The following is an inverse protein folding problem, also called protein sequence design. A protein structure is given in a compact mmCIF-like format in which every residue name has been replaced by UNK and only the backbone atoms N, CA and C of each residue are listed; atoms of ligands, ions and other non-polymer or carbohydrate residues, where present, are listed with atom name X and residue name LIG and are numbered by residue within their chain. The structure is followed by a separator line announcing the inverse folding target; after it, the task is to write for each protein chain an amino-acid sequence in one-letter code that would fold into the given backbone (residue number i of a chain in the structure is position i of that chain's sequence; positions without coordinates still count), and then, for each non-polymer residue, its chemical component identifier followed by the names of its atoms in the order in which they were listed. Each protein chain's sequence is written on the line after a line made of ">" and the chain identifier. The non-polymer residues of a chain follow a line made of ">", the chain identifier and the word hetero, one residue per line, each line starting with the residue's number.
data_IF_763647432091
#
_entry.id   IF_763647432091
#
_cell.length_a   1.000
_cell.length_b   1.000
_cell.length_c   1.000
_cell.angle_alpha   90.00
_cell.angle_beta   90.00
_cell.angle_gamma   90.00
#
_symmetry.space_group_name_H-M   'P 1'
#
loop_
_entity.id
_entity.type
_entity.pdbx_description
1 polymer ?
#
# COMPACT_ATOMS: atom_id res chain seq x y z
N UNK A 1 -1.51 29.75 6.04
CA UNK A 1 -1.25 28.66 5.81
C UNK A 1 -1.08 27.51 4.74
N UNK A 2 -0.03 28.16 3.71
CA UNK A 2 -0.18 27.27 2.47
C UNK A 2 1.26 26.16 2.60
N UNK A 3 0.04 24.74 3.18
CA UNK A 3 1.32 23.83 2.59
C UNK A 3 1.33 23.49 1.13
N UNK A 4 1.85 23.91 0.37
CA UNK A 4 2.07 23.60 -1.45
C UNK A 4 2.37 22.22 -1.85
N UNK A 5 2.90 21.25 -0.95
CA UNK A 5 2.94 19.94 -1.35
C UNK A 5 3.63 19.12 -0.39
N UNK A 6 2.97 17.94 -0.33
CA UNK A 6 3.00 16.80 0.89
C UNK A 6 3.60 15.82 0.67
N UNK A 7 4.96 14.96 0.82
CA UNK A 7 5.95 14.77 0.33
C UNK A 7 5.10 13.39 1.12
N UNK A 8 5.63 11.85 0.65
CA UNK A 8 5.43 10.49 1.14
C UNK A 8 6.60 10.31 1.74
N UNK A 9 7.05 10.20 2.79
CA UNK A 9 7.98 9.09 2.81
C UNK A 9 7.95 7.53 2.88
N UNK A 10 8.53 6.91 2.05
CA UNK A 10 8.24 5.40 1.75
C UNK A 10 8.50 4.53 3.01
N UNK A 11 9.35 4.88 3.54
CA UNK A 11 9.49 4.53 5.16
C UNK A 11 8.58 4.52 6.08
N UNK A 12 7.52 5.41 6.23
CA UNK A 12 6.63 5.44 7.12
C UNK A 12 5.19 4.66 6.31
N UNK A 13 5.53 5.08 5.43
CA UNK A 13 4.40 3.70 4.22
C UNK A 13 5.01 2.08 4.80
N UNK A 14 6.22 1.72 4.90
CA UNK A 14 7.13 0.18 5.21
C UNK A 14 6.62 0.34 6.99
N UNK A 15 6.42 1.44 7.74
CA UNK A 15 6.84 0.78 8.92
C UNK A 15 5.66 1.01 9.85
N UNK A 16 4.37 1.51 9.01
CA UNK A 16 2.78 1.55 9.14
C UNK A 16 2.54 -0.20 8.82
N UNK A 17 2.84 -0.71 8.16
CA UNK A 17 2.92 -2.38 7.74
C UNK A 17 1.63 -1.77 6.40
N UNK A 18 2.16 -0.92 5.50
CA UNK A 18 0.90 -0.71 4.44
C UNK A 18 -0.30 -0.48 4.87
N UNK A 19 -0.62 -0.49 6.35
CA UNK A 19 -2.23 -0.28 6.55
C UNK A 19 -2.38 1.13 7.26
N UNK A 20 -3.01 1.36 5.21
CA UNK A 20 -3.71 2.91 5.45
C UNK A 20 -4.78 3.45 5.89
N UNK A 21 -5.35 2.75 6.63
CA UNK A 21 -6.17 3.32 8.32
C UNK A 21 -5.80 3.84 9.39
N UNK A 22 -4.36 3.49 9.85
CA UNK A 22 -3.66 3.72 10.86
C UNK A 22 -2.49 5.16 10.60
N UNK A 23 -2.58 5.34 12.04
CA UNK A 23 -1.22 6.91 11.86
C UNK A 23 -1.08 7.31 10.73
N UNK A 24 -0.32 8.27 10.77
CA UNK A 24 -0.05 9.55 10.14
C UNK A 24 -0.66 9.04 8.56
N UNK A 25 -1.21 7.95 8.05
CA UNK A 25 -1.62 7.71 6.83
C UNK A 25 -3.21 8.02 6.67
N UNK A 26 -3.84 7.99 8.03
CA UNK A 26 -5.31 8.11 8.26
C UNK A 26 -5.35 9.29 8.46
N UNK A 27 -4.16 10.37 8.97
CA UNK A 27 -4.56 12.06 9.64
C UNK A 27 -4.10 12.30 8.04
N UNK A 28 -3.85 12.32 7.57
CA UNK A 28 -3.68 12.65 5.38
C UNK A 28 -5.01 12.61 4.98
N UNK A 29 -5.81 11.60 5.17
CA UNK A 29 -6.93 11.52 4.76
C UNK A 29 -8.05 12.28 5.21
N UNK A 30 -7.77 13.01 6.27
CA UNK A 30 -8.54 14.03 7.22
C UNK A 30 -8.42 15.49 6.42
N UNK A 31 -7.14 15.27 5.84
CA UNK A 31 -6.90 16.53 5.19
C UNK A 31 -7.74 16.66 3.69
N UNK A 32 -7.96 15.66 2.90
CA UNK A 32 -9.30 16.20 1.87
C UNK A 32 -10.14 17.10 1.57
N UNK A 33 -10.57 17.30 2.93
CA UNK A 33 -11.47 18.54 2.83
C UNK A 33 -10.67 19.68 3.29
N UNK A 34 -10.01 19.81 3.41
CA UNK A 34 -8.61 21.19 3.31
C UNK A 34 -7.96 21.46 2.04
N UNK A 35 -7.87 23.07 2.11
CA UNK A 35 -7.12 23.36 0.44
C UNK A 35 -6.32 23.15 0.24
N UNK A 36 -5.44 21.84 0.95
CA UNK A 36 -4.40 21.09 0.25
C UNK A 36 -4.24 20.32 -0.64
N UNK A 37 -3.32 20.80 -1.87
CA UNK A 37 -3.50 19.26 -3.02
C UNK A 37 -2.17 18.35 -2.58
N UNK A 38 -2.24 16.69 -2.72
CA UNK A 38 -1.80 16.08 -2.53
C UNK A 38 -0.93 15.82 -3.84
N UNK A 39 0.13 16.21 -3.86
CA UNK A 39 0.94 15.84 -5.37
C UNK A 39 1.55 14.58 -4.83
N UNK A 40 1.72 13.38 -5.25
CA UNK A 40 2.46 12.48 -5.42
C UNK A 40 3.60 12.25 -6.81
N UNK A 41 4.70 12.29 -6.82
CA UNK A 41 5.80 11.86 -7.81
C UNK A 41 5.74 10.55 -8.28
N UNK A 42 5.62 10.31 -9.81
CA UNK A 42 5.69 8.60 -10.47
C UNK A 42 6.56 7.79 -9.25
N UNK A 43 7.98 8.67 -9.52
CA UNK A 43 8.93 7.96 -8.64
C UNK A 43 8.58 7.24 -7.01
N UNK A 44 7.91 8.11 -6.64
CA UNK A 44 7.36 7.53 -5.04
C UNK A 44 6.27 6.44 -5.28
N UNK A 45 5.04 6.94 -5.81
CA UNK A 45 4.07 5.75 -6.49
C UNK A 45 4.93 4.52 -6.72
N UNK A 46 5.73 4.12 -7.69
CA UNK A 46 6.58 3.03 -8.13
C UNK A 46 7.22 2.69 -7.25
N UNK A 47 8.03 3.48 -6.37
CA UNK A 47 8.82 2.51 -5.10
C UNK A 47 7.78 1.90 -3.97
N UNK A 48 6.98 2.72 -3.68
CA UNK A 48 5.33 2.36 -3.00
C UNK A 48 4.95 0.76 -3.09
N UNK A 49 4.47 1.21 -4.47
CA UNK A 49 3.95 0.00 -5.34
C UNK A 49 4.60 -1.36 -5.22
N UNK A 50 6.06 -1.19 -5.75
CA UNK A 50 7.19 -2.26 -5.51
C UNK A 50 7.23 -2.85 -4.29
N UNK A 51 7.48 -1.82 -3.02
CA UNK A 51 7.22 -2.84 -1.68
C UNK A 51 6.12 -3.32 -0.77
N UNK A 52 5.24 -2.90 -1.78
CA UNK A 52 3.79 -3.04 -1.30
C UNK A 52 3.32 -4.63 -1.90
N UNK A 53 4.02 -4.68 -3.19
CA UNK A 53 4.17 -5.84 -4.04
C UNK A 53 4.83 -7.25 -3.18
N UNK A 54 6.02 -6.56 -2.76
CA UNK A 54 6.65 -7.65 -2.23
C UNK A 54 6.15 -8.45 -0.60
N UNK A 55 5.61 -7.42 -0.43
CA UNK A 55 5.30 -7.53 1.21
C UNK A 55 3.86 -8.65 1.39
N UNK A 56 3.19 -7.96 0.41
CA UNK A 56 1.76 -8.75 -0.11
C UNK A 56 2.35 -10.31 -0.85
N UNK A 57 3.29 -10.69 -1.25
CA UNK A 57 3.52 -11.63 -1.56
C UNK A 57 4.36 -12.29 -0.72
N UNK A 58 5.13 -11.65 0.32
CA UNK A 58 5.45 -12.40 1.95
C UNK A 58 4.64 -12.68 2.41
N UNK A 59 3.41 -12.31 2.70
CA UNK A 59 2.20 -12.38 3.89
C UNK A 59 1.58 -13.63 2.77
N UNK A 60 1.56 -13.93 1.73
CA UNK A 60 0.58 -14.92 0.68
C UNK A 60 1.65 -16.19 0.77
N UNK A 61 2.78 -15.82 0.91
CA UNK A 61 3.55 -17.23 1.26
C UNK A 61 3.73 -17.72 2.69
N UNK A 62 3.82 -16.76 3.88
CA UNK A 62 3.21 -17.03 5.04
C UNK A 62 1.56 -17.76 5.10
N UNK A 63 0.84 -17.41 4.52
CA UNK A 63 -0.57 -18.11 4.53
C UNK A 63 -0.44 -19.21 4.28
N UNK A 64 -0.06 -19.41 3.13
CA UNK A 64 0.38 -20.74 2.16
C UNK A 64 0.72 -21.88 3.34
N UNK A 65 2.22 -21.34 3.76
CA UNK A 65 3.00 -22.25 5.24
C UNK A 65 1.76 -22.80 6.00
N UNK A 66 1.42 -21.40 6.97
CA UNK A 66 0.64 -21.92 7.78
C UNK A 66 -0.81 -22.51 7.34
N UNK A 67 -1.57 -22.46 5.92
CA UNK A 67 -2.42 -23.21 5.49
C UNK A 67 -2.05 -24.87 5.09
N UNK A 68 -0.75 -25.27 5.04
CA UNK A 68 0.32 -26.45 4.94
C UNK A 68 0.24 -27.40 6.06
N UNK A 69 0.43 -26.34 6.99
CA UNK A 69 1.23 -27.09 8.41
C UNK A 69 -0.48 -27.10 9.38
N UNK A 70 -1.11 -26.60 9.27
CA UNK A 70 -3.08 -27.03 9.68
C UNK A 70 -3.39 -27.90 8.87
N UNK A 71 -3.18 -28.00 7.78
CA UNK A 71 -4.06 -29.29 7.19
C UNK A 71 -2.63 -30.72 7.22
N UNK A 72 -1.93 -30.62 7.60
CA UNK A 72 -0.35 -31.74 8.36
C UNK A 72 -1.10 -31.87 9.89
N UNK A 73 -1.07 -31.37 10.08
CA UNK A 73 -1.78 -31.25 11.57
C UNK A 73 -3.06 -31.98 12.06
N UNK A 74 -3.94 -31.45 10.62
CA UNK A 74 -5.14 -31.77 11.05
C UNK A 74 -5.48 -31.06 11.70
N UNK A 75 -5.59 -30.13 11.72
CA UNK A 75 -6.73 -28.43 12.54
C UNK A 75 -7.81 -27.90 11.61
N UNK A 76 -7.05 -27.93 10.67
CA UNK A 76 -7.76 -27.71 9.51
C UNK A 76 -8.22 -28.09 8.00
N UNK A 77 -9.03 -28.29 7.17
CA UNK A 77 -9.55 -28.95 5.78
C UNK A 77 -9.31 -27.20 4.71
N UNK A 78 -8.42 -27.11 4.90
CA UNK A 78 -8.60 -25.70 3.62
C UNK A 78 -7.75 -26.15 2.81
N UNK A 79 -8.39 -26.21 1.34
CA UNK A 79 -8.79 -26.59 0.58
C UNK A 79 -8.63 -25.39 -1.11
N UNK A 80 -9.11 -24.54 -1.00
CA UNK A 80 -9.29 -23.04 -1.13
C UNK A 80 -7.96 -22.12 -1.19
N UNK A 81 -6.63 -22.58 -1.90
CA UNK A 81 -5.80 -21.19 -2.11
C UNK A 81 -6.38 -20.67 -3.10
N UNK A 82 -7.00 -19.28 -2.92
CA UNK A 82 -7.16 -18.27 -4.01
C UNK A 82 -5.61 -17.99 -4.51
N UNK A 83 -5.94 -18.23 -5.43
CA UNK A 83 -4.45 -17.58 -6.44
C UNK A 83 -4.71 -16.37 -6.52
N UNK A 84 -4.01 -15.93 -5.61
CA UNK A 84 -3.73 -13.91 -5.63
C UNK A 84 -2.95 -13.13 -5.96
N UNK A 85 -2.94 -12.45 -6.88
CA UNK A 85 -1.92 -11.59 -7.99
C UNK A 85 -1.45 -10.35 -6.87
N UNK A 86 -0.20 -10.65 -6.10
CA UNK A 86 0.35 -9.63 -5.42
C UNK A 86 0.11 -8.41 -5.94
N UNK A 87 0.84 -8.09 -7.35
CA UNK A 87 0.58 -6.87 -7.85
C UNK A 87 -0.67 -6.17 -8.01
N UNK A 88 -1.65 -7.01 -8.24
CA UNK A 88 -2.96 -6.59 -8.83
C UNK A 88 -3.31 -5.95 -7.66
N UNK A 89 -3.23 -6.93 -5.99
CA UNK A 89 -3.71 -6.42 -4.77
C UNK A 89 -2.74 -4.76 -4.55
N UNK A 90 -1.61 -5.24 -5.31
CA UNK A 90 -0.47 -3.81 -4.80
C UNK A 90 -1.53 -2.57 -5.03
N UNK A 91 -1.74 -2.74 -6.29
CA UNK A 91 -2.24 -1.57 -7.18
C UNK A 91 -3.33 -1.47 -6.60
N UNK A 92 -4.24 -2.24 -6.30
CA UNK A 92 -5.82 -1.98 -6.06
C UNK A 92 -5.85 -1.29 -5.24
N UNK A 93 -4.95 -1.24 -3.96
CA UNK A 93 -4.67 -0.75 -2.85
C UNK A 93 -4.45 0.68 -2.87
N UNK A 94 -3.38 0.96 -3.32
CA UNK A 94 -2.58 2.26 -3.67
C UNK A 94 -3.71 3.28 -4.47
N UNK A 95 -4.11 2.47 -5.37
CA UNK A 95 -5.71 3.34 -6.14
C UNK A 95 -6.40 3.76 -5.51
N UNK A 96 -6.86 2.53 -4.29
CA UNK A 96 -8.20 3.40 -3.43
C UNK A 96 -7.32 4.09 -2.37
N UNK A 97 -6.21 4.39 -1.65
CA UNK A 97 -5.54 5.20 -1.13
C UNK A 97 -5.69 6.50 -1.54
N UNK A 98 -4.81 6.67 -3.09
CA UNK A 98 -4.70 7.91 -3.29
C UNK A 98 -5.98 8.63 -4.14
N UNK A 99 -6.78 7.78 -4.48
CA UNK A 99 -8.31 8.47 -4.47
C UNK A 99 -8.87 8.85 -3.38
N UNK A 100 -8.70 8.06 -2.40
CA UNK A 100 -9.64 8.26 -1.26
C UNK A 100 -8.77 9.90 -0.32
N UNK A 101 -7.69 10.08 -0.91
CA UNK A 101 -6.99 11.31 -0.05
C UNK A 101 -7.03 12.34 -1.59
N UNK A 102 -8.26 12.14 -3.12
CA UNK A 102 -7.64 13.37 -3.73
C UNK A 102 -6.46 13.35 -4.58
N UNK A 103 -5.74 12.80 -4.41
CA UNK A 103 -4.38 12.52 -4.72
C UNK A 103 -3.76 12.84 -6.26
N UNK A 104 -3.38 14.22 -6.75
CA UNK A 104 -2.98 14.74 -8.16
C UNK A 104 -1.66 13.34 -8.23
N UNK A 105 -1.26 12.47 -9.44
CA UNK A 105 -0.04 12.25 -9.80
C UNK A 105 0.99 12.55 -10.54
N UNK A 106 1.61 13.15 -10.50
CA UNK A 106 2.41 14.12 -11.57
C UNK A 106 3.86 13.04 -11.90
N UNK A 107 4.20 13.19 -13.12
CA UNK A 107 5.08 12.42 -13.88
C UNK A 107 6.47 13.53 -13.37
N UNK A 108 7.12 12.99 -12.64
CA UNK A 108 8.57 14.09 -12.54
C UNK A 108 9.60 13.24 -13.34
N UNK A 109 10.55 14.31 -14.22
CA UNK A 109 11.35 13.24 -15.09
C UNK A 109 12.49 13.76 -13.99
N UNK A 110 13.26 12.63 -14.32
CA UNK A 110 14.97 12.37 -13.48
C UNK A 110 15.53 13.47 -13.96
N UNK A 111 15.79 13.91 -12.36
CA UNK A 111 16.67 14.97 -11.76
C UNK A 111 18.14 14.74 -12.24
N UNK A 112 18.83 15.33 -13.76
CA UNK A 112 20.04 14.90 -14.24
C UNK A 112 21.39 15.59 -13.19
#
# INVERSE_FOLDING_TARGET
>A
MEYDAVTFDTQKVRTNGFNFNTGLLNELKKLRHDRFQVIVSDIIRSDILKQLSEYTQQVTIQLNTAIKKANELGIASINNQQKVDPRHVATSQLRKYFVSLGALVVLVPPIL
#
